data_IF_937917359369
#
_entry.id   IF_937917359369
#
_cell.length_a   1.000
_cell.length_b   1.000
_cell.length_c   1.000
_cell.angle_alpha   90.00
_cell.angle_beta   90.00
_cell.angle_gamma   90.00
#
_symmetry.space_group_name_H-M   'P 1'
#
loop_
_entity.id
_entity.type
_entity.pdbx_description
1 polymer ?
#
# COMPACT_ATOMS: atom_id res chain seq x y z
N UNK A 1 -18.44 17.42 8.20
CA UNK A 1 -17.97 17.80 9.88
C UNK A 1 -17.99 16.43 10.51
N UNK A 2 -16.86 15.66 10.10
CA UNK A 2 -16.30 14.84 11.72
C UNK A 2 -15.09 14.83 12.35
N UNK A 3 -14.47 15.32 11.78
CA UNK A 3 -12.64 15.77 12.00
C UNK A 3 -13.03 16.71 13.07
N UNK A 4 -13.41 16.96 13.62
CA UNK A 4 -13.19 18.14 14.65
C UNK A 4 -13.49 16.97 16.44
N UNK A 5 -14.53 16.02 16.22
CA UNK A 5 -14.76 15.32 17.11
C UNK A 5 -13.85 14.42 17.65
N UNK A 6 -13.07 13.65 16.32
CA UNK A 6 -11.73 12.81 16.89
C UNK A 6 -10.76 13.71 17.35
N UNK A 7 -10.47 14.55 16.86
CA UNK A 7 -9.31 15.15 17.81
C UNK A 7 -9.52 16.02 19.05
N UNK A 8 -10.50 16.25 19.28
CA UNK A 8 -11.10 16.11 20.64
C UNK A 8 -11.13 15.11 21.46
N UNK A 9 -11.57 13.84 20.93
CA UNK A 9 -11.49 12.52 21.78
C UNK A 9 -9.88 11.55 21.72
N UNK A 10 -9.13 12.20 20.69
CA UNK A 10 -7.40 11.99 21.18
C UNK A 10 -6.80 13.05 21.67
N UNK A 11 -6.92 13.85 22.19
CA UNK A 11 -6.54 14.91 22.92
C UNK A 11 -7.03 14.91 24.54
N UNK A 12 -7.84 14.72 24.76
CA UNK A 12 -8.76 14.47 25.90
C UNK A 12 -8.38 12.70 26.45
N UNK A 13 -7.88 11.84 25.95
CA UNK A 13 -7.51 10.41 26.06
C UNK A 13 -6.09 10.60 26.85
N UNK A 14 -5.90 10.23 28.07
CA UNK A 14 -4.58 9.67 28.61
C UNK A 14 -3.63 8.76 28.09
N UNK A 15 -4.17 8.15 27.08
CA UNK A 15 -3.37 6.98 26.48
C UNK A 15 -3.51 7.53 24.66
N UNK A 16 -3.21 8.55 24.21
CA UNK A 16 -3.25 8.98 22.51
C UNK A 16 -3.10 8.31 21.44
N UNK A 17 -2.14 7.12 21.94
CA UNK A 17 -2.11 5.94 20.75
C UNK A 17 -2.56 5.43 20.36
N UNK A 18 -3.40 4.57 21.88
CA UNK A 18 -4.66 4.01 21.75
C UNK A 18 -5.41 4.66 21.07
N UNK A 19 -6.19 5.92 21.29
CA UNK A 19 -7.11 6.41 21.32
C UNK A 19 -7.53 6.80 19.60
N UNK A 20 -5.91 7.26 19.24
CA UNK A 20 -5.78 7.41 17.76
C UNK A 20 -5.84 6.47 16.92
N UNK A 21 -5.51 5.20 17.06
CA UNK A 21 -6.25 3.69 16.65
C UNK A 21 -7.25 3.21 17.07
N UNK A 22 -7.78 3.34 17.85
CA UNK A 22 -9.62 3.23 18.27
C UNK A 22 -10.27 3.86 16.90
N UNK A 23 -9.71 5.14 16.49
CA UNK A 23 -10.68 6.01 15.84
C UNK A 23 -10.20 5.14 14.50
N UNK A 24 -9.20 5.20 14.03
CA UNK A 24 -8.66 4.19 12.81
C UNK A 24 -9.82 2.91 12.78
N UNK A 25 -9.60 1.92 13.84
CA UNK A 25 -10.66 0.94 13.81
C UNK A 25 -11.87 1.46 13.97
N UNK A 26 -12.32 2.37 14.43
CA UNK A 26 -14.00 2.85 14.24
C UNK A 26 -14.05 3.31 12.71
N UNK A 27 -13.18 3.67 12.10
CA UNK A 27 -13.22 4.34 10.28
C UNK A 27 -13.40 3.06 9.39
N UNK A 28 -12.11 1.86 9.88
CA UNK A 28 -12.05 0.78 8.96
C UNK A 28 -12.97 -0.35 9.23
N UNK A 29 -14.26 -0.48 10.57
CA UNK A 29 -15.21 -0.80 10.32
C UNK A 29 -16.29 -0.54 10.25
N UNK A 30 -16.33 0.45 10.27
CA UNK A 30 -17.45 1.40 9.45
C UNK A 30 -17.43 1.33 7.57
N UNK A 31 -16.34 1.42 7.51
CA UNK A 31 -15.93 0.91 6.01
C UNK A 31 -16.49 -0.66 5.47
N UNK A 32 -16.57 -1.07 6.59
CA UNK A 32 -16.60 -2.36 6.38
C UNK A 32 -18.44 -2.94 6.64
N UNK A 33 -18.98 -1.93 5.60
CA UNK A 33 -19.81 -2.47 4.66
C UNK A 33 -19.86 -3.38 3.35
N UNK A 34 -19.86 -4.21 3.74
CA UNK A 34 -19.50 -4.90 2.11
C UNK A 34 -19.59 -3.75 0.68
N UNK A 35 -19.02 -3.22 0.36
CA UNK A 35 -19.59 -2.84 -0.80
C UNK A 35 -19.74 -3.56 -2.07
N UNK A 36 -20.96 -3.89 -1.76
CA UNK A 36 -21.20 -5.26 -3.17
C UNK A 36 -20.36 -4.31 -4.24
N UNK A 37 -20.08 -5.17 -5.21
CA UNK A 37 -18.77 -4.74 -6.15
C UNK A 37 -19.98 -4.23 -7.49
N UNK A 38 -19.86 -3.22 -7.00
CA UNK A 38 -21.16 -1.96 -8.12
C UNK A 38 -20.05 -2.26 -9.37
N UNK A 39 -19.75 -3.02 -10.11
CA UNK A 39 -18.97 -3.67 -11.18
C UNK A 39 -17.49 -4.57 -11.05
N UNK A 40 -18.56 -5.86 -11.11
CA UNK A 40 -17.24 -6.54 -11.59
C UNK A 40 -16.45 -6.53 -12.73
N UNK A 41 -16.50 -5.84 -13.76
CA UNK A 41 -16.12 -5.77 -14.74
C UNK A 41 -15.13 -4.37 -14.94
N UNK A 42 -14.67 -4.10 -14.12
CA UNK A 42 -13.35 -2.58 -14.12
C UNK A 42 -12.34 -3.52 -14.70
N UNK A 43 -12.07 -2.86 -15.87
CA UNK A 43 -10.63 -3.50 -16.92
C UNK A 43 -9.47 -2.35 -16.16
N UNK A 44 -8.42 -2.90 -16.15
CA UNK A 44 -7.21 -1.83 -15.33
C UNK A 44 -7.34 -0.72 -15.69
N UNK A 45 -8.03 -0.71 -17.24
CA UNK A 45 -8.18 1.21 -17.25
C UNK A 45 -9.15 1.87 -16.75
N UNK A 46 -9.82 1.37 -16.34
CA UNK A 46 -11.17 1.64 -15.78
C UNK A 46 -11.12 1.50 -14.31
N UNK A 47 -10.20 0.78 -13.84
CA UNK A 47 -9.76 1.23 -12.19
C UNK A 47 -9.05 2.11 -11.75
N UNK A 48 -7.86 2.57 -13.11
CA UNK A 48 -7.09 3.57 -12.88
C UNK A 48 -7.51 5.02 -13.22
N UNK A 49 -8.66 4.98 -13.97
CA UNK A 49 -9.71 6.30 -14.52
C UNK A 49 -10.69 6.29 -12.65
N UNK A 50 -10.95 5.26 -12.42
CA UNK A 50 -12.14 5.70 -10.85
C UNK A 50 -11.39 6.20 -9.85
N UNK A 51 -10.00 5.51 -9.91
CA UNK A 51 -8.86 6.06 -8.62
C UNK A 51 -8.24 6.99 -8.93
N UNK A 52 -8.23 7.67 -10.08
CA UNK A 52 -7.67 9.36 -10.91
C UNK A 52 -8.93 9.97 -10.11
N UNK A 53 -9.87 9.43 -10.49
CA UNK A 53 -11.31 10.19 -10.01
C UNK A 53 -11.54 10.62 -8.97
N UNK A 54 -11.30 9.82 -7.90
CA UNK A 54 -11.53 9.88 -6.37
C UNK A 54 -10.43 10.85 -6.01
N UNK A 55 -9.14 11.01 -6.26
CA UNK A 55 -7.70 12.00 -6.40
C UNK A 55 -8.21 13.51 -7.03
N UNK A 56 -8.99 13.30 -8.04
CA UNK A 56 -9.36 15.13 -9.07
C UNK A 56 -9.92 15.57 -8.01
N UNK A 57 -11.32 15.28 -7.47
CA UNK A 57 -11.93 15.43 -6.60
C UNK A 57 -12.07 16.08 -5.34
N UNK A 58 -10.62 15.47 -4.66
CA UNK A 58 -10.23 16.33 -3.08
C UNK A 58 -9.59 17.19 -3.76
N UNK A 59 -10.23 18.37 -2.49
CA UNK A 59 -9.78 19.42 -2.45
C UNK A 59 -8.91 19.53 -2.44
N UNK A 60 -7.42 20.47 -2.91
CA UNK A 60 -6.29 21.00 -3.09
C UNK A 60 -5.66 20.78 -1.37
N UNK A 61 -5.33 19.82 -0.96
CA UNK A 61 -4.83 19.56 0.55
C UNK A 61 -3.88 20.81 0.86
N UNK A 62 -3.25 21.78 -0.47
CA UNK A 62 -3.01 23.29 -0.19
C UNK A 62 -3.61 24.45 0.73
N UNK A 63 -4.68 23.81 1.02
CA UNK A 63 -5.52 24.97 1.37
C UNK A 63 -5.83 24.64 2.83
N UNK A 64 -5.14 23.63 3.11
CA UNK A 64 -5.45 23.01 4.67
C UNK A 64 -4.01 22.17 4.86
N UNK A 65 -3.32 22.89 6.57
CA UNK A 65 -2.57 22.28 7.05
C UNK A 65 -0.79 22.29 6.42
N UNK A 66 0.02 23.40 6.60
CA UNK A 66 1.48 23.61 6.61
C UNK A 66 1.95 22.28 7.16
N UNK A 67 1.17 21.79 8.35
CA UNK A 67 2.02 20.67 8.74
C UNK A 67 1.80 19.10 7.93
N UNK A 68 1.60 19.62 7.30
CA UNK A 68 1.53 17.78 6.20
C UNK A 68 2.75 17.73 5.42
N UNK A 69 2.90 19.37 4.70
CA UNK A 69 4.33 19.46 3.74
C UNK A 69 5.47 19.47 4.45
N UNK A 70 5.06 19.95 6.09
CA UNK A 70 5.97 20.48 7.05
C UNK A 70 6.51 19.20 7.27
N UNK A 71 5.49 18.22 7.92
CA UNK A 71 5.81 16.98 8.70
C UNK A 71 6.88 16.41 7.50
N UNK A 72 6.93 15.89 6.01
CA UNK A 72 7.10 15.55 5.10
C UNK A 72 8.53 16.16 4.75
N UNK A 73 9.07 17.25 4.84
CA UNK A 73 10.12 17.89 4.81
C UNK A 73 11.19 17.58 5.98
N UNK A 74 10.53 17.79 7.29
CA UNK A 74 10.99 17.09 8.19
C UNK A 74 11.43 16.59 8.51
N UNK A 75 10.70 15.20 7.98
CA UNK A 75 11.42 13.65 7.43
C UNK A 75 12.90 13.33 7.12
N UNK A 76 13.51 13.12 8.11
CA UNK A 76 15.40 12.62 7.70
C UNK A 76 14.73 12.05 6.55
N UNK A 77 15.75 12.78 5.78
CA UNK A 77 15.47 12.26 4.19
C UNK A 77 16.86 11.51 3.86
N UNK A 78 16.51 10.48 4.09
CA UNK A 78 17.20 8.94 4.06
C UNK A 78 18.27 9.54 2.45
N UNK A 79 19.34 9.62 3.16
CA UNK A 79 20.27 9.19 2.71
C UNK A 79 21.17 7.94 1.92
N UNK A 80 20.00 7.19 2.00
CA UNK A 80 20.01 6.01 1.50
C UNK A 80 19.84 6.03 -0.22
N UNK A 81 21.01 6.00 -0.60
CA UNK A 81 20.90 6.01 -1.98
C UNK A 81 20.81 4.40 -2.72
N UNK A 82 19.55 4.47 -3.47
CA UNK A 82 19.36 2.89 -3.94
C UNK A 82 19.73 2.84 -5.43
N UNK A 83 20.42 2.08 -5.91
CA UNK A 83 20.96 1.64 -7.19
C UNK A 83 20.56 0.30 -7.95
N UNK A 84 20.17 0.26 -9.30
CA UNK A 84 20.16 -1.05 -9.55
C UNK A 84 21.55 -1.50 -10.12
N UNK A 85 21.86 -2.28 -9.61
CA UNK A 85 23.39 -2.83 -9.90
C UNK A 85 22.81 -3.86 -10.78
N UNK A 86 23.74 -4.35 -12.15
CA UNK A 86 23.55 -5.69 -12.76
C UNK A 86 23.70 -7.10 -12.16
N UNK A 87 22.96 -7.72 -12.43
CA UNK A 87 22.30 -8.99 -12.07
C UNK A 87 23.00 -10.30 -12.84
N UNK A 88 23.89 -11.07 -12.58
CA UNK A 88 24.59 -12.31 -13.41
C UNK A 88 23.07 -13.65 -13.81
N UNK A 89 22.91 -14.14 -14.57
CA UNK A 89 22.14 -14.87 -14.76
C UNK A 89 21.91 -15.67 -13.41
N UNK A 90 22.94 -16.47 -13.42
CA UNK A 90 23.29 -17.23 -12.17
C UNK A 90 22.87 -16.91 -10.58
N UNK A 91 22.96 -15.75 -10.64
CA UNK A 91 22.57 -14.68 -9.02
C UNK A 91 21.15 -14.92 -9.03
N UNK A 92 20.43 -14.55 -10.23
CA UNK A 92 19.00 -14.37 -10.65
C UNK A 92 18.44 -15.81 -9.87
N UNK A 93 19.04 -16.71 -10.80
CA UNK A 93 18.29 -17.88 -10.41
C UNK A 93 18.67 -18.47 -9.12
N UNK A 94 19.82 -18.38 -8.77
CA UNK A 94 20.38 -18.78 -7.39
C UNK A 94 19.32 -18.13 -6.49
N UNK A 95 18.76 -16.68 -6.15
CA UNK A 95 17.56 -16.01 -5.58
C UNK A 95 16.15 -16.86 -5.58
N UNK A 96 16.08 -17.27 -6.48
CA UNK A 96 14.52 -18.10 -7.43
C UNK A 96 14.58 -19.47 -6.22
N UNK A 97 15.77 -20.13 -6.88
CA UNK A 97 16.13 -21.53 -5.84
C UNK A 97 15.80 -21.34 -4.35
N UNK A 98 16.39 -20.03 -3.49
CA UNK A 98 16.86 -20.03 -2.43
C UNK A 98 14.84 -19.44 -1.92
N UNK A 99 13.87 -19.18 -2.51
CA UNK A 99 12.78 -18.48 -1.97
C UNK A 99 12.32 -19.99 -1.47
N UNK A 100 11.33 -19.23 -0.23
CA UNK A 100 10.86 -20.16 0.11
C UNK A 100 9.53 -20.61 0.34
N UNK A 101 9.26 -22.05 -0.25
CA UNK A 101 8.31 -22.32 -1.05
C UNK A 101 6.79 -22.12 0.15
N UNK A 102 5.75 -21.44 -0.72
CA UNK A 102 4.46 -20.94 -0.38
C UNK A 102 3.57 -21.71 -1.12
N UNK A 103 2.23 -21.88 -0.19
CA UNK A 103 1.09 -22.50 -1.11
C UNK A 103 0.34 -20.73 -1.54
N UNK A 104 0.44 -19.67 -0.87
CA UNK A 104 0.33 -18.51 -1.57
C UNK A 104 0.33 -18.09 -3.04
N UNK A 105 -0.63 -17.94 -3.73
CA UNK A 105 -0.44 -17.47 -5.22
C UNK A 105 -0.50 -15.92 -4.69
N UNK A 106 0.11 -15.31 -6.31
CA UNK A 106 -0.52 -14.27 -6.83
C UNK A 106 -2.02 -13.87 -7.33
N UNK A 107 -2.18 -12.55 -7.53
CA UNK A 107 -3.00 -12.42 -8.75
C UNK A 107 -3.55 -13.26 -9.83
N UNK A 108 -2.53 -13.82 -10.38
CA UNK A 108 -2.81 -14.32 -11.60
C UNK A 108 -2.53 -16.29 -11.21
N UNK A 109 -2.87 -16.69 -10.00
CA UNK A 109 -1.69 -17.89 -9.54
C UNK A 109 -0.56 -18.28 -9.46
N UNK A 110 -0.38 -17.47 -9.67
CA UNK A 110 1.40 -17.46 -9.86
C UNK A 110 1.98 -17.93 -8.36
N UNK A 111 3.05 -19.28 -7.34
CA UNK A 111 3.28 -19.10 -6.86
C UNK A 111 4.60 -20.00 -6.45
N UNK A 112 5.67 -19.85 -5.54
CA UNK A 112 6.73 -19.77 -5.90
C UNK A 112 7.22 -21.07 -6.04
N UNK A 113 6.38 -22.23 -6.32
CA UNK A 113 6.58 -23.78 -6.88
C UNK A 113 6.64 -23.37 -8.32
N UNK A 114 5.88 -22.95 -8.90
CA UNK A 114 5.85 -22.59 -10.49
C UNK A 114 6.75 -21.31 -10.88
N UNK A 115 7.43 -20.54 -10.09
CA UNK A 115 8.58 -19.40 -10.33
C UNK A 115 9.61 -20.52 -10.45
N UNK A 116 9.66 -21.76 -9.45
CA UNK A 116 11.14 -22.19 -9.38
C UNK A 116 11.01 -23.40 -10.54
N UNK A 117 10.32 -23.79 -11.03
CA UNK A 117 10.13 -25.11 -12.33
C UNK A 117 10.45 -23.89 -13.44
N UNK A 118 9.78 -23.05 -13.49
CA UNK A 118 10.39 -22.09 -14.53
C UNK A 118 11.81 -21.77 -14.37
N UNK A 119 12.54 -21.22 -13.61
CA UNK A 119 13.35 -20.70 -13.60
C UNK A 119 14.87 -21.66 -14.18
N UNK A 120 14.26 -22.93 -14.12
CA UNK A 120 15.30 -23.87 -15.04
C UNK A 120 15.69 -23.78 -16.46
N UNK A 121 14.69 -22.50 -16.86
CA UNK A 121 14.55 -22.00 -18.64
C UNK A 121 15.48 -20.76 -18.81
N UNK A 122 15.75 -20.10 -17.54
CA UNK A 122 16.73 -18.89 -17.44
C UNK A 122 17.97 -19.10 -17.80
N UNK A 123 18.46 -20.30 -17.77
CA UNK A 123 19.85 -21.12 -17.75
C UNK A 123 20.13 -21.38 -19.05
N UNK A 124 19.14 -21.97 -19.84
CA UNK A 124 19.40 -22.43 -21.60
C UNK A 124 19.46 -21.22 -22.52
#
# INVERSE_FOLDING_TARGET
FKCANNDEVINSADNKTKASWDVVKKELNAKSRSVAPNNPNLSCGGFSDAFSAVFRDLPDPSSSSSSYLDFLNSTPCSVDEFALLPASVEEVHAVICSLRNTCSTDYFGVNTEIIKRVSCTILE
#
